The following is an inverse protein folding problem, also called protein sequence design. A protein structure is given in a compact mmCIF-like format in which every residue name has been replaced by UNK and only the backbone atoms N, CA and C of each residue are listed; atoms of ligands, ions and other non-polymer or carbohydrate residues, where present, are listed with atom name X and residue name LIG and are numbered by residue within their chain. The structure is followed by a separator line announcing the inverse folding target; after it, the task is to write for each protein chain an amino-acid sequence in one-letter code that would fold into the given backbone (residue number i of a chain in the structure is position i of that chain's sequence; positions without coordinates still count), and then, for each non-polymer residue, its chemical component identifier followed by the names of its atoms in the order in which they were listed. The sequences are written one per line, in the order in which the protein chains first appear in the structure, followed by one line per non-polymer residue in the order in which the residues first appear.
data_IF_302644321614
#
_entry.id   IF_302644321614
#
_cell.length_a   1.000
_cell.length_b   1.000
_cell.length_c   1.000
_cell.angle_alpha   90.00
_cell.angle_beta   90.00
_cell.angle_gamma   90.00
#
_symmetry.space_group_name_H-M   'P 1'
#
loop_
_entity.id
_entity.type
_entity.pdbx_description
1 polymer ?
#
# COMPACT_ATOMS: atom_id res chain seq x y z
N UNK A 1 14.05 4.36 -21.98
CA UNK A 1 13.00 4.85 -21.97
C UNK A 1 11.99 4.92 -21.16
N UNK A 2 11.04 5.79 -20.53
CA UNK A 2 10.04 5.05 -19.45
C UNK A 2 8.94 4.66 -20.11
N UNK A 3 8.45 3.39 -19.87
CA UNK A 3 7.26 2.07 -20.36
C UNK A 3 6.02 3.11 -19.37
N UNK A 4 4.88 2.69 -19.83
CA UNK A 4 3.58 2.79 -19.26
C UNK A 4 3.09 0.69 -19.01
N UNK A 5 3.10 1.17 -17.38
CA UNK A 5 3.03 -0.44 -16.64
C UNK A 5 1.37 -0.37 -15.93
N UNK A 6 0.75 -1.20 -16.30
CA UNK A 6 -0.87 -1.60 -15.91
C UNK A 6 -0.88 -1.65 -13.86
N UNK A 7 -1.69 -1.41 -13.64
CA UNK A 7 -1.70 -1.45 -11.80
C UNK A 7 -2.59 -2.76 -11.69
N UNK A 8 -1.75 -4.08 -11.57
CA UNK A 8 -2.36 -5.42 -11.47
C UNK A 8 -3.26 -5.56 -9.73
N UNK A 9 -4.30 -5.32 -9.22
CA UNK A 9 -4.67 -5.42 -8.26
C UNK A 9 -4.35 -6.80 -7.77
N UNK A 10 -5.02 -7.71 -8.63
CA UNK A 10 -4.61 -8.92 -7.88
C UNK A 10 -3.37 -9.54 -7.77
N UNK A 11 -2.26 -9.36 -8.22
CA UNK A 11 -1.07 -9.54 -7.80
C UNK A 11 -0.43 -8.81 -6.49
N UNK A 12 -1.14 -7.15 -6.47
CA UNK A 12 -0.60 -6.19 -5.21
C UNK A 12 -1.98 -7.00 -3.94
N UNK A 13 -3.06 -7.96 -4.03
CA UNK A 13 -3.62 -8.38 -3.21
C UNK A 13 -2.84 -9.46 -2.70
N UNK A 14 -2.19 -10.30 -3.53
CA UNK A 14 -1.52 -11.49 -3.70
C UNK A 14 -0.49 -11.21 -2.72
N UNK A 15 0.60 -10.27 -2.65
CA UNK A 15 1.60 -9.60 -2.16
C UNK A 15 0.62 -9.10 -0.67
N UNK A 16 -0.18 -8.13 -0.30
CA UNK A 16 -0.79 -7.78 0.75
C UNK A 16 -0.92 -9.21 2.14
N UNK A 17 -1.73 -10.02 1.09
CA UNK A 17 -1.75 -11.47 2.16
C UNK A 17 -0.82 -12.22 2.44
N UNK A 18 0.69 -12.10 1.50
CA UNK A 18 1.70 -12.93 1.63
C UNK A 18 2.68 -12.20 3.21
N UNK A 19 2.25 -11.12 2.79
CA UNK A 19 3.68 -10.45 3.63
C UNK A 19 2.88 -9.88 4.71
N UNK A 20 1.61 -9.81 4.94
CA UNK A 20 0.58 -8.67 6.22
C UNK A 20 1.17 -9.29 7.65
N UNK A 21 1.24 -11.18 7.98
CA UNK A 21 1.50 -11.29 8.85
C UNK A 21 3.66 -11.71 9.13
N UNK A 22 3.90 -9.74 9.14
CA UNK A 22 5.24 -10.45 8.63
C UNK A 22 6.22 -11.08 9.95
N UNK A 23 5.88 -11.39 10.76
CA UNK A 23 6.23 -12.42 11.99
C UNK A 23 6.16 -13.58 11.84
N UNK A 24 5.55 -13.83 10.37
CA UNK A 24 5.42 -15.23 10.07
C UNK A 24 5.79 -15.69 9.00
N UNK A 25 6.56 -14.15 8.38
CA UNK A 25 7.16 -14.69 7.23
C UNK A 25 8.58 -14.98 7.11
N UNK A 26 9.36 -15.95 7.09
CA UNK A 26 10.94 -16.66 7.48
C UNK A 26 11.41 -15.94 7.06
N UNK A 27 12.78 -15.09 7.38
CA UNK A 27 13.61 -13.87 7.28
C UNK A 27 13.96 -13.96 6.00
N UNK A 28 14.64 -15.14 5.55
CA UNK A 28 15.25 -15.40 4.27
C UNK A 28 14.13 -14.69 2.79
N UNK A 29 12.83 -14.91 2.88
CA UNK A 29 11.68 -14.98 2.33
C UNK A 29 11.49 -13.18 2.14
N UNK A 30 12.06 -12.21 3.34
CA UNK A 30 11.54 -11.01 3.30
C UNK A 30 12.28 -10.18 2.26
N UNK A 31 11.55 -9.42 2.07
CA UNK A 31 12.16 -8.69 0.69
C UNK A 31 12.27 -6.79 1.01
N UNK A 32 11.64 -6.68 2.22
CA UNK A 32 12.02 -5.33 2.38
C UNK A 32 12.37 -5.24 3.83
N UNK A 33 12.86 -4.32 4.17
CA UNK A 33 12.76 -3.22 5.38
C UNK A 33 11.81 -3.25 6.07
N UNK A 34 11.62 -3.89 7.52
CA UNK A 34 10.67 -3.56 7.92
C UNK A 34 11.15 -2.85 9.83
N UNK A 35 10.20 -1.76 10.02
CA UNK A 35 10.50 -1.22 11.45
C UNK A 35 9.23 -1.26 12.47
N UNK A 36 9.80 -1.95 13.37
CA UNK A 36 9.20 -2.17 14.20
C UNK A 36 8.09 -1.77 14.85
N UNK A 37 6.96 -1.05 14.49
CA UNK A 37 6.32 0.18 14.93
C UNK A 37 5.53 1.34 13.79
N UNK A 38 6.11 1.43 12.69
CA UNK A 38 5.49 2.49 11.90
C UNK A 38 5.70 1.96 10.69
N UNK A 39 5.35 1.07 10.43
CA UNK A 39 5.39 -0.04 8.82
C UNK A 39 4.26 0.29 8.15
N UNK A 40 3.04 1.07 8.45
CA UNK A 40 1.98 0.90 7.69
C UNK A 40 2.18 1.28 6.33
N UNK A 41 2.70 2.70 6.03
CA UNK A 41 2.84 2.99 4.44
C UNK A 41 4.11 2.75 3.38
N UNK A 42 5.47 2.03 4.30
CA UNK A 42 6.16 1.24 4.02
C UNK A 42 5.54 -0.32 3.33
N UNK A 43 4.59 -0.96 4.08
CA UNK A 43 3.72 -2.04 3.33
C UNK A 43 3.15 -1.60 2.22
N UNK A 44 2.35 -0.66 2.41
CA UNK A 44 1.18 -0.04 1.57
C UNK A 44 1.86 -0.20 0.11
N UNK A 45 3.39 0.69 -0.06
CA UNK A 45 3.98 0.75 -0.91
C UNK A 45 4.70 -0.18 -1.60
N UNK A 46 4.73 -1.09 -0.35
CA UNK A 46 5.69 -2.48 -1.37
C UNK A 46 3.80 -3.35 -1.95
N UNK A 47 3.09 -3.58 -1.57
CA UNK A 47 1.74 -3.51 -2.34
C UNK A 47 1.57 -3.36 -3.55
N UNK A 48 1.43 -1.71 -3.76
CA UNK A 48 1.08 -0.96 -4.70
C UNK A 48 2.76 -1.17 -6.13
N UNK A 49 3.96 -1.37 -5.25
CA UNK A 49 4.65 -1.75 -6.24
C UNK A 49 4.79 -3.11 -6.68
N UNK A 50 3.96 -4.18 -5.61
CA UNK A 50 3.96 -5.20 -6.18
C UNK A 50 3.04 -5.07 -7.56
N UNK A 51 2.21 -4.62 -7.20
CA UNK A 51 0.68 -4.41 -8.56
C UNK A 51 1.21 -3.77 -9.71
N UNK A 52 2.10 -2.85 -9.87
CA UNK A 52 3.06 -2.25 -10.92
C UNK A 52 4.04 -3.26 -11.78
N UNK A 53 4.22 -4.85 -10.95
CA UNK A 53 4.71 -6.07 -11.47
C UNK A 53 6.10 -5.73 -10.79
N UNK A 54 6.73 -5.26 -9.54
CA UNK A 54 8.05 -5.11 -9.46
C UNK A 54 7.83 -6.22 -8.50
N UNK A 55 6.96 -6.90 -8.14
CA UNK A 55 6.94 -8.36 -7.19
C UNK A 55 6.85 -9.44 -8.57
N UNK A 56 7.59 -10.95 -8.40
CA UNK A 56 7.92 -11.84 -8.82
C UNK A 56 6.99 -12.95 -8.11
N UNK A 57 6.05 -13.33 -8.12
CA UNK A 57 5.08 -14.35 -7.03
C UNK A 57 5.86 -15.94 -7.17
N UNK A 58 5.92 -15.60 -6.11
CA UNK A 58 6.66 -17.32 -5.13
C UNK A 58 7.66 -17.12 -4.19
N UNK A 59 7.83 -18.38 -3.54
CA UNK A 59 8.73 -18.10 -2.57
C UNK A 59 9.66 -19.45 -2.56
N UNK A 60 10.49 -19.70 -3.79
CA UNK A 60 11.26 -20.81 -4.19
C UNK A 60 12.84 -19.65 -3.86
N UNK A 61 14.23 -20.23 -3.28
CA UNK A 61 15.04 -19.61 -3.19
C UNK A 61 15.74 -18.43 -4.30
N UNK A 62 15.36 -19.34 -5.66
CA UNK A 62 15.42 -18.08 -6.81
C UNK A 62 14.66 -17.06 -6.95
N UNK A 63 13.25 -17.42 -6.63
CA UNK A 63 12.64 -16.25 -7.12
C UNK A 63 12.80 -15.19 -5.89
N UNK A 64 12.82 -15.51 -4.54
CA UNK A 64 13.49 -14.43 -3.29
C UNK A 64 14.65 -13.50 -3.78
N UNK A 65 15.94 -14.41 -4.68
CA UNK A 65 16.88 -13.67 -5.39
C UNK A 65 16.55 -12.89 -6.15
N UNK A 66 15.82 -13.10 -7.59
CA UNK A 66 15.47 -12.05 -8.31
C UNK A 66 14.61 -11.14 -7.72
N UNK A 67 13.42 -11.34 -6.78
CA UNK A 67 12.70 -10.09 -6.22
C UNK A 67 13.69 -9.17 -5.20
N UNK A 68 14.73 -9.53 -4.84
CA UNK A 68 15.78 -8.65 -3.95
C UNK A 68 16.57 -8.23 -5.36
N UNK A 69 17.01 -8.63 -6.17
CA UNK A 69 17.98 -8.16 -7.36
C UNK A 69 17.07 -6.40 -8.36
N UNK A 70 15.50 -7.38 -8.14
CA UNK A 70 14.51 -6.41 -8.76
C UNK A 70 14.36 -5.05 -7.46
N UNK A 71 14.71 -4.96 -6.34
CA UNK A 71 14.81 -4.41 -5.62
C UNK A 71 15.65 -3.22 -5.77
N UNK A 72 17.07 -3.74 -6.03
CA UNK A 72 18.54 -3.27 -5.88
C UNK A 72 18.23 -2.32 -6.95
N UNK A 73 17.51 -2.74 -8.09
CA UNK A 73 17.60 -2.19 -9.84
C UNK A 73 16.84 -1.36 -9.92
N UNK A 74 16.10 -0.76 -8.67
CA UNK A 74 14.90 -0.25 -8.67
C UNK A 74 13.80 -0.48 -9.67
N UNK A 75 13.40 -1.75 -9.93
CA UNK A 75 12.49 -2.35 -10.84
C UNK A 75 10.88 -1.99 -9.94
N UNK A 76 10.24 -0.58 -10.86
CA UNK A 76 9.25 -0.57 -10.63
C UNK A 76 9.23 0.47 -9.34
N UNK A 77 10.35 0.93 -9.04
CA UNK A 77 10.46 2.02 -7.85
C UNK A 77 10.70 3.29 -8.77
N UNK A 78 10.95 4.28 -8.45
CA UNK A 78 11.17 5.92 -8.56
C UNK A 78 12.91 6.29 -8.03
N UNK A 79 13.53 5.84 -8.72
CA UNK A 79 15.21 6.41 -7.74
C UNK A 79 14.80 7.27 -7.28
N UNK A 80 15.58 7.62 -5.91
CA UNK A 80 15.73 8.35 -5.10
C UNK A 80 14.62 9.39 -4.83
N UNK A 81 13.12 9.15 -5.26
CA UNK A 81 11.92 9.28 -4.58
C UNK A 81 11.19 8.97 -4.21
N UNK A 82 10.67 7.31 -4.82
CA UNK A 82 9.77 6.63 -4.34
C UNK A 82 10.37 5.26 -4.14
N UNK A 83 10.84 4.67 -3.32
CA UNK A 83 11.57 3.24 -3.25
C UNK A 83 11.78 2.83 -1.91
N UNK A 84 11.57 1.75 -1.83
CA UNK A 84 11.81 0.92 -0.88
C UNK A 84 13.64 0.08 -0.45
N UNK A 85 13.82 -0.77 0.70
CA UNK A 85 15.23 -1.22 0.49
C UNK A 85 14.76 -2.39 1.54
N UNK A 86 16.11 -3.21 1.26
CA UNK A 86 16.32 -4.57 1.86
C UNK A 86 16.44 -4.31 3.32
N UNK A 87 17.63 -3.53 3.33
CA UNK A 87 18.71 -3.18 4.56
C UNK A 87 18.48 -1.32 5.29
N UNK A 88 17.96 -0.96 4.90
CA UNK A 88 17.18 0.78 5.63
C UNK A 88 15.90 0.84 4.85
N UNK A 89 15.34 2.06 5.84
CA UNK A 89 13.92 2.82 5.55
C UNK A 89 13.95 3.41 4.44
N UNK A 90 13.17 3.25 3.44
CA UNK A 90 12.78 4.00 1.92
C UNK A 90 12.75 5.22 2.10
N UNK A 91 12.62 5.80 1.13
CA UNK A 91 12.25 7.49 1.27
C UNK A 91 11.28 7.63 1.36
N UNK A 92 11.06 9.14 2.19
CA UNK A 92 9.90 9.26 3.21
C UNK A 92 8.45 9.39 2.40
N UNK A 93 8.37 9.16 1.11
CA UNK A 93 7.27 9.10 0.09
C UNK A 93 6.92 8.07 -0.33
N UNK A 94 7.80 6.42 0.13
CA UNK A 94 7.48 5.74 0.31
C UNK A 94 7.09 4.94 1.76
N UNK A 95 7.63 5.55 2.76
CA UNK A 95 7.35 5.24 4.14
C UNK A 95 6.38 6.09 4.78
N UNK A 96 6.01 7.07 4.36
CA UNK A 96 4.68 8.17 4.93
C UNK A 96 3.60 8.58 4.01
N UNK A 97 2.60 8.32 5.09
CA UNK A 97 1.15 8.49 4.74
C UNK A 97 0.77 9.90 3.47
N UNK A 98 1.72 11.28 4.21
CA UNK A 98 1.12 12.46 3.66
C UNK A 98 2.33 12.60 2.24
N UNK A 99 3.11 12.35 2.55
CA UNK A 99 4.11 12.04 1.35
C UNK A 99 3.74 11.06 0.80
N UNK A 100 3.53 10.20 0.53
CA UNK A 100 2.87 9.13 0.04
C UNK A 100 2.19 9.71 -1.29
N UNK A 101 0.76 9.91 -0.46
CA UNK A 101 -0.52 10.64 -1.16
C UNK A 101 0.01 11.70 -2.08
N UNK A 102 0.68 12.98 -1.55
CA UNK A 102 1.01 14.10 -1.82
C UNK A 102 1.60 13.51 -3.57
N UNK A 103 2.35 12.58 -3.55
CA UNK A 103 3.35 11.75 -4.96
C UNK A 103 2.20 11.18 -5.47
N UNK A 104 1.76 10.29 -5.01
CA UNK A 104 0.80 9.75 -5.92
C UNK A 104 -0.37 10.34 -6.70
N UNK A 105 -0.79 11.56 -5.98
CA UNK A 105 -1.94 11.91 -6.71
C UNK A 105 -1.30 13.36 -7.57
N UNK A 106 0.04 13.49 -7.62
CA UNK A 106 0.49 14.70 -8.29
C UNK A 106 -0.13 14.51 -9.50
N UNK A 107 -0.53 15.15 -10.63
CA UNK A 107 -1.09 15.42 -11.49
C UNK A 107 0.36 15.72 -12.79
N UNK A 108 1.22 16.44 -12.17
CA UNK A 108 2.30 17.30 -13.28
C UNK A 108 3.84 16.05 -13.08
N UNK A 109 3.18 14.39 -12.20
CA UNK A 109 4.58 13.86 -12.42
C UNK A 109 4.33 12.78 -13.49
N UNK A 110 5.61 12.80 -13.61
CA UNK A 110 6.01 12.18 -14.92
C UNK A 110 6.56 10.55 -14.54
N UNK A 111 6.67 10.20 -13.49
CA UNK A 111 7.46 8.88 -13.12
C UNK A 111 6.91 8.37 -11.68
N UNK A 112 6.26 7.08 -11.71
CA UNK A 112 6.45 6.07 -10.50
C UNK A 112 4.41 6.07 -9.94
N UNK A 113 4.37 5.76 -9.52
CA UNK A 113 3.02 4.90 -8.92
C UNK A 113 1.72 6.35 -9.11
N UNK A 114 0.75 6.06 -10.03
CA UNK A 114 -0.42 7.73 -9.81
C UNK A 114 -1.78 6.63 -9.28
N UNK A 115 -2.73 7.56 -8.66
CA UNK A 115 -3.53 7.42 -7.84
C UNK A 115 -4.26 8.82 -7.99
N UNK A 116 -6.10 8.41 -7.96
CA UNK A 116 -7.06 9.53 -8.36
C UNK A 116 -7.85 8.78 -7.05
N UNK A 117 -8.02 9.94 -6.32
CA UNK A 117 -8.83 10.13 -4.65
C UNK A 117 -10.64 9.73 -5.32
N UNK A 118 -11.28 8.73 -4.85
CA UNK A 118 -12.31 8.31 -5.61
C UNK A 118 -13.34 8.52 -4.74
N UNK A 119 -12.69 9.10 -3.12
CA UNK A 119 -13.93 9.21 -2.11
C UNK A 119 -13.16 9.47 -1.18
N UNK A 120 -13.74 10.10 -0.26
CA UNK A 120 -13.23 11.30 0.72
C UNK A 120 -14.21 11.55 1.76
N UNK A 121 -14.45 11.17 3.03
CA UNK A 121 -15.40 11.68 3.88
C UNK A 121 -15.35 10.99 5.10
N UNK A 122 -16.40 10.94 6.13
CA UNK A 122 -16.66 9.80 7.22
C UNK A 122 -17.07 8.50 6.95
N UNK A 123 -17.40 7.81 7.86
CA UNK A 123 -17.87 6.46 7.55
C UNK A 123 -19.08 6.41 6.74
N UNK A 124 -20.21 7.05 7.43
CA UNK A 124 -21.32 7.05 7.04
C UNK A 124 -21.34 8.09 5.88
N UNK A 125 -20.69 8.48 5.13
CA UNK A 125 -20.42 9.69 3.84
C UNK A 125 -20.11 9.08 2.93
N UNK A 126 -19.38 7.64 3.10
CA UNK A 126 -18.95 6.84 1.59
C UNK A 126 -19.69 6.29 1.60
N UNK A 127 -19.88 5.65 0.85
CA UNK A 127 -21.03 3.99 0.25
C UNK A 127 -19.65 2.88 -0.11
N UNK A 128 -19.71 1.97 0.88
CA UNK A 128 -18.43 1.00 0.67
C UNK A 128 -18.53 0.53 -0.65
N UNK A 129 -19.04 0.24 -1.35
CA UNK A 129 -19.83 -0.24 -2.94
C UNK A 129 -18.57 0.81 -3.95
N UNK A 130 -18.50 1.46 -3.28
CA UNK A 130 -17.12 2.38 -4.47
C UNK A 130 -15.68 1.45 -4.49
N UNK A 131 -15.09 0.68 -3.50
CA UNK A 131 -13.92 0.07 -3.19
C UNK A 131 -13.66 -0.74 -4.24
N UNK A 132 -12.72 -0.78 -4.94
CA UNK A 132 -12.36 -1.93 -5.30
C UNK A 132 -11.04 -2.67 -5.37
N UNK A 133 -10.54 -3.68 -5.38
CA UNK A 133 -9.34 -4.60 -5.06
C UNK A 133 -8.57 -4.26 -5.23
N UNK A 134 -7.42 -3.65 -4.59
CA UNK A 134 -6.04 -2.77 -4.83
C UNK A 134 -6.03 -1.56 -4.91
N UNK A 135 -7.28 -0.67 -4.01
CA UNK A 135 -7.49 0.38 -4.00
C UNK A 135 -6.82 0.30 -2.96
N UNK A 136 -6.23 2.03 -2.01
CA UNK A 136 -5.49 2.08 -0.79
C UNK A 136 -6.54 3.07 0.06
N UNK A 137 -6.72 2.66 1.07
CA UNK A 137 -7.34 3.85 2.12
C UNK A 137 -6.36 4.07 3.14
N UNK A 138 -6.71 5.52 3.16
CA UNK A 138 -5.85 6.13 3.85
C UNK A 138 -6.91 7.12 5.59
N UNK A 139 -6.70 6.87 6.50
CA UNK A 139 -7.04 7.24 7.75
C UNK A 139 -6.48 8.20 8.45
N UNK A 140 -7.61 9.30 8.76
CA UNK A 140 -6.93 10.18 9.78
C UNK A 140 -7.15 9.24 11.19
N UNK A 141 -6.19 9.34 12.18
CA UNK A 141 -6.01 9.08 13.29
C UNK A 141 -5.57 10.55 14.29
N UNK A 142 -6.46 10.42 15.25
CA UNK A 142 -6.50 11.13 15.92
C UNK A 142 -6.30 11.35 17.47
N UNK A 143 -5.43 10.26 17.44
CA UNK A 143 -4.52 9.68 18.99
C UNK A 143 -3.09 9.84 18.13
N UNK A 144 -2.88 10.41 16.89
CA UNK A 144 -1.33 10.49 16.35
C UNK A 144 -1.68 12.23 16.58
N UNK A 145 -2.53 13.26 15.44
CA UNK A 145 -3.17 14.54 15.56
C UNK A 145 -4.17 15.05 14.67
N UNK A 146 -5.20 15.78 15.51
CA UNK A 146 -6.18 16.10 14.98
C UNK A 146 -6.07 16.28 13.59
N UNK A 147 -6.94 15.86 12.75
CA UNK A 147 -6.68 16.22 11.21
C UNK A 147 -5.73 16.06 10.49
N UNK A 148 -5.12 14.56 11.09
CA UNK A 148 -3.76 14.19 10.09
C UNK A 148 -4.36 12.84 10.28
N UNK A 149 -4.24 12.38 8.59
CA UNK A 149 -4.09 11.12 8.13
C UNK A 149 -2.51 10.45 8.31
N UNK A 150 -2.67 9.25 8.72
CA UNK A 150 -1.58 8.43 9.37
C UNK A 150 -1.54 6.73 9.59
N UNK A 151 -2.68 6.01 8.81
CA UNK A 151 -2.81 4.77 8.85
C UNK A 151 -3.18 4.79 7.43
N UNK A 152 -2.46 3.69 6.55
CA UNK A 152 -2.88 3.12 5.56
C UNK A 152 -3.01 1.32 5.40
N UNK A 153 -4.60 1.09 4.66
CA UNK A 153 -4.97 0.14 4.18
C UNK A 153 -4.69 0.12 2.95
N UNK A 154 -4.66 -1.69 2.31
CA UNK A 154 -4.53 -2.17 1.61
C UNK A 154 -6.21 -3.09 1.05
N UNK A 155 -6.50 -2.80 -0.02
CA UNK A 155 -8.20 -3.47 -0.01
C UNK A 155 -7.76 -4.58 -0.75
N UNK A 156 -7.87 -6.06 -0.07
CA UNK A 156 -7.94 -7.14 -1.22
C UNK A 156 -9.31 -7.73 -1.43
N UNK A 157 -10.14 -7.45 -1.19
CA UNK A 157 -11.41 -8.23 -1.21
C UNK A 157 -12.36 -6.79 -0.89
N UNK A 158 -13.14 -5.88 -2.13
CA UNK A 158 -14.40 -4.98 -2.38
C UNK A 158 -15.54 -5.83 -1.50
N UNK A 159 -17.01 -4.70 -1.04
CA UNK A 159 -17.96 -5.35 -0.34
C UNK A 159 -18.51 -4.50 -0.48
N UNK A 160 -20.00 -4.80 -0.44
CA UNK A 160 -21.22 -3.45 -0.20
C UNK A 160 -21.65 -2.96 1.52
N UNK A 161 -20.79 -3.68 2.06
CA UNK A 161 -20.81 -3.25 3.54
C UNK A 161 -19.36 -2.96 3.97
N UNK A 162 -19.11 -2.06 4.56
CA UNK A 162 -18.12 -1.97 6.00
C UNK A 162 -17.28 -3.24 6.39
N UNK A 163 -18.13 -4.46 7.16
CA UNK A 163 -17.92 -5.39 7.54
C UNK A 163 -17.31 -6.84 6.04
N UNK A 164 -18.15 -6.39 4.77
CA UNK A 164 -17.34 -7.08 3.85
C UNK A 164 -16.04 -7.01 3.30
N UNK A 165 -16.04 -5.63 3.21
CA UNK A 165 -14.57 -5.30 2.63
C UNK A 165 -13.26 -5.87 3.61
N UNK A 166 -12.60 -6.67 3.13
CA UNK A 166 -11.33 -6.97 4.05
C UNK A 166 -10.36 -6.44 3.31
N UNK A 167 -9.25 -5.79 4.28
CA UNK A 167 -8.13 -5.51 3.97
C UNK A 167 -6.60 -5.84 4.66
N UNK A 168 -6.03 -5.69 4.37
CA UNK A 168 -4.69 -6.03 5.02
C UNK A 168 -4.01 -4.64 5.20
N UNK A 169 -3.01 -4.69 6.51
CA UNK A 169 -2.08 -3.67 7.00
C UNK A 169 -0.89 -3.55 8.18
N UNK A 170 -0.32 -3.31 8.22
CA UNK A 170 1.24 -3.39 8.94
C UNK A 170 1.10 -3.05 10.59
N UNK A 171 -0.36 -2.45 10.76
CA UNK A 171 -0.20 -2.09 12.51
C UNK A 171 -1.65 -2.95 12.94
N UNK A 172 -0.93 -3.84 13.49
CA UNK A 172 -0.99 -5.10 14.15
C UNK A 172 -1.38 -6.21 13.44
N UNK A 173 -0.59 -6.29 12.16
CA UNK A 173 -0.33 -7.28 11.48
C UNK A 173 -1.57 -8.02 10.69
N UNK A 174 -2.77 -7.00 9.86
CA UNK A 174 -3.57 -7.47 9.90
C UNK A 174 -3.78 -8.06 8.47
N UNK A 175 -4.42 -9.63 8.16
CA UNK A 175 -4.13 -10.24 7.63
C UNK A 175 -5.78 -10.53 7.23
N UNK A 176 -6.16 -9.62 5.83
CA UNK A 176 -7.69 -10.02 4.95
C UNK A 176 -9.19 -9.93 6.40
N UNK A 177 -8.43 -8.95 7.57
CA UNK A 177 -9.50 -8.13 8.04
C UNK A 177 -10.52 -7.34 7.65
N UNK A 178 -11.81 -7.28 8.30
CA UNK A 178 -13.07 -6.72 8.55
C UNK A 178 -12.80 -4.97 8.46
N UNK A 179 -13.06 -4.14 7.70
CA UNK A 179 -13.30 -3.10 7.95
C UNK A 179 -14.13 -2.33 9.11
N UNK A 180 -15.08 -3.44 9.24
CA UNK A 180 -16.08 -3.04 10.25
C UNK A 180 -15.56 -2.37 11.85
N UNK A 181 -13.97 -3.15 11.99
CA UNK A 181 -13.11 -2.73 13.42
C UNK A 181 -12.78 -1.40 13.29
N UNK A 182 -12.08 -0.61 12.30
CA UNK A 182 -12.14 0.76 11.81
C UNK A 182 -13.38 1.72 12.13
N UNK A 183 -14.56 1.34 11.20
CA UNK A 183 -15.90 1.90 10.98
C UNK A 183 -16.95 2.14 12.01
N UNK A 184 -16.44 1.15 13.28
CA UNK A 184 -17.28 1.03 14.77
C UNK A 184 -16.70 2.04 15.87
N UNK A 185 -14.79 2.53 15.53
CA UNK A 185 -14.53 3.54 15.96
C UNK A 185 -14.40 5.16 15.86
N UNK A 186 -15.44 5.88 15.44
CA UNK A 186 -15.41 6.90 14.20
C UNK A 186 -14.73 8.13 15.26
N UNK A 187 -14.72 8.08 16.59
CA UNK A 187 -13.64 8.78 17.51
C UNK A 187 -12.37 8.75 17.11
N UNK A 188 -11.86 7.41 16.50
CA UNK A 188 -10.58 7.65 16.72
C UNK A 188 -10.20 7.65 15.33
N UNK A 189 -10.82 7.23 14.49
CA UNK A 189 -10.90 7.20 12.65
C UNK A 189 -11.88 7.76 12.21
N UNK A 190 -11.88 8.99 12.05
CA UNK A 190 -13.22 10.16 12.11
C UNK A 190 -13.33 10.31 10.59
N UNK A 191 -12.23 10.53 9.53
CA UNK A 191 -12.47 10.43 8.21
C UNK A 191 -11.18 9.64 7.84
N UNK A 192 -11.84 9.10 6.06
CA UNK A 192 -11.02 8.63 5.56
C UNK A 192 -10.81 8.80 3.68
N UNK A 193 -10.17 8.36 3.16
CA UNK A 193 -10.34 8.67 1.76
C UNK A 193 -9.51 7.52 1.27
N UNK A 194 -9.87 7.25 -0.56
CA UNK A 194 -9.59 6.62 -1.00
C UNK A 194 -8.69 6.71 -2.52
N UNK A 195 -7.53 5.84 -2.84
CA UNK A 195 -7.13 6.28 -3.21
C UNK A 195 -6.88 4.70 -4.56
N UNK A 196 -7.11 4.90 -6.05
CA UNK A 196 -7.91 4.34 -6.79
C UNK A 196 -6.02 4.40 -7.80
N UNK A 197 -5.36 3.26 -7.89
CA UNK A 197 -4.07 3.66 -8.98
C UNK A 197 -4.51 3.03 -10.42
N UNK A 198 -3.85 3.89 -10.79
CA UNK A 198 -3.94 4.14 -12.53
C UNK A 198 -2.89 3.19 -13.19
N UNK A 199 -2.55 3.23 -14.42
CA UNK A 199 -1.62 2.92 -15.22
C UNK A 199 -0.76 4.39 -15.06
N UNK A 200 0.92 3.93 -15.01
CA UNK A 200 1.62 4.47 -14.32
C UNK A 200 3.28 4.12 -15.04
N UNK A 201 3.98 4.98 -14.95
CA UNK A 201 5.08 5.61 -16.17
C UNK A 201 6.43 4.85 -15.22
N UNK A 202 7.13 4.02 -15.24
CA UNK A 202 8.74 3.79 -14.81
C UNK A 202 9.50 3.44 -15.36
N UNK A 203 10.78 3.47 -15.08
CA UNK A 203 12.03 3.01 -16.04
C UNK A 203 12.44 2.32 -15.93
N UNK A 204 12.58 1.19 -17.43
CA UNK A 204 12.96 0.02 -17.37
C UNK A 204 14.37 -0.31 -16.56
#
# INVERSE_FOLDING_TARGET
MPENYGYNPATGSLYAQSFALYQNVPTEQRLFYYDDGEDCTNFISQCVWAAYGGWMVGFTPDVVAQNKQRIKNDIRQTKSKWYGSESHIGSNIWCRVGEFFDYVTDKNKRLGPSAQVVGEGTFGEIDPSVLYRGDVIQMEVTTYAPGRYGHGLYVTKPGAGWSEVLICCHSYDRLNASMAEFAAAPEIYPRLRILRFMPAKFNT
#
